data_IF_256619288693
#
_entry.id   IF_256619288693
#
_cell.length_a   1.000
_cell.length_b   1.000
_cell.length_c   1.000
_cell.angle_alpha   90.00
_cell.angle_beta   90.00
_cell.angle_gamma   90.00
#
_symmetry.space_group_name_H-M   'P 1'
#
loop_
_entity.id
_entity.type
_entity.pdbx_description
1 polymer ?
#
# COMPACT_ATOMS: atom_id res chain seq x y z
N UNK A 1 28.42 27.52 62.00
CA UNK A 1 27.16 28.37 62.00
C UNK A 1 27.63 29.24 60.42
N UNK A 2 26.68 28.86 59.81
CA UNK A 2 26.71 29.28 58.39
C UNK A 2 25.87 31.00 58.63
N UNK A 3 26.52 31.87 58.47
CA UNK A 3 26.28 33.43 58.64
C UNK A 3 24.77 33.47 57.45
N UNK A 4 23.45 33.50 57.83
CA UNK A 4 22.30 33.71 56.56
C UNK A 4 22.74 34.80 55.80
N UNK A 5 23.27 35.01 54.99
CA UNK A 5 23.64 35.67 54.40
C UNK A 5 22.36 36.43 53.53
N UNK A 6 22.33 37.68 54.02
CA UNK A 6 20.96 38.35 53.30
C UNK A 6 20.75 38.68 51.71
N UNK A 7 19.69 38.00 51.29
CA UNK A 7 19.47 37.83 49.91
C UNK A 7 19.59 39.09 49.10
N UNK A 8 18.97 39.98 49.93
CA UNK A 8 18.88 41.91 49.42
C UNK A 8 20.34 42.43 49.10
N UNK A 9 21.07 41.85 50.47
CA UNK A 9 22.39 42.35 50.06
C UNK A 9 22.96 41.76 48.38
N UNK A 10 23.36 40.68 49.07
CA UNK A 10 23.73 39.78 47.03
C UNK A 10 22.96 40.26 45.91
N UNK A 11 21.57 40.64 46.36
CA UNK A 11 20.99 41.37 44.63
C UNK A 11 21.75 42.65 44.37
N UNK A 12 21.84 43.33 45.61
CA UNK A 12 22.51 44.55 45.57
C UNK A 12 24.10 44.18 45.16
N UNK A 13 24.94 43.64 45.83
CA UNK A 13 26.19 43.27 44.42
C UNK A 13 26.23 42.72 43.65
N UNK A 14 25.24 42.12 43.07
CA UNK A 14 24.58 41.63 41.80
C UNK A 14 24.31 42.70 40.77
N UNK A 15 24.00 43.64 41.23
CA UNK A 15 23.16 45.23 40.29
C UNK A 15 24.40 46.09 40.54
N UNK A 16 25.50 45.58 41.79
CA UNK A 16 26.73 47.05 41.43
C UNK A 16 28.15 46.20 40.67
N UNK A 17 27.90 44.62 39.62
CA UNK A 17 28.84 43.55 39.48
C UNK A 17 29.80 43.13 40.10
N UNK A 18 29.97 43.18 41.24
CA UNK A 18 30.77 42.71 42.92
C UNK A 18 30.35 41.14 43.29
N UNK A 19 29.14 41.01 43.15
CA UNK A 19 28.84 39.48 42.94
C UNK A 19 29.98 38.24 42.64
N UNK A 20 30.08 37.68 43.48
CA UNK A 20 31.19 36.24 43.85
C UNK A 20 29.87 35.08 42.81
N UNK A 21 30.71 34.06 41.91
CA UNK A 21 29.78 32.98 41.36
C UNK A 21 29.24 32.41 42.42
N UNK A 22 29.59 32.05 43.42
CA UNK A 22 28.83 30.87 44.26
C UNK A 22 27.50 31.75 44.86
N UNK A 23 27.37 32.85 45.29
CA UNK A 23 26.67 33.66 45.76
C UNK A 23 25.57 34.30 44.62
N UNK A 24 25.58 34.77 43.55
CA UNK A 24 24.89 34.22 41.96
C UNK A 24 24.19 33.52 42.23
N UNK A 25 24.40 31.96 42.28
CA UNK A 25 23.98 30.82 42.43
C UNK A 25 22.96 30.66 43.42
N UNK A 26 23.04 31.58 44.58
CA UNK A 26 22.23 31.40 45.53
C UNK A 26 21.21 32.70 45.28
N UNK A 27 21.02 33.63 45.01
CA UNK A 27 20.49 34.91 44.69
C UNK A 27 19.50 34.08 43.65
N UNK A 28 20.45 33.51 41.81
CA UNK A 28 18.96 33.35 40.90
C UNK A 28 18.27 31.89 41.31
N UNK A 29 18.80 31.14 42.76
CA UNK A 29 18.28 29.73 43.27
C UNK A 29 16.90 30.21 43.87
N UNK A 30 17.26 31.56 44.77
CA UNK A 30 16.41 32.29 45.41
C UNK A 30 15.33 33.02 44.86
N UNK A 31 15.63 33.48 43.52
CA UNK A 31 14.74 34.14 42.70
C UNK A 31 13.71 33.63 41.42
N UNK A 32 14.31 32.18 41.54
CA UNK A 32 13.56 30.46 40.94
C UNK A 32 12.45 30.02 41.64
N UNK A 33 12.42 30.20 42.84
CA UNK A 33 11.59 29.41 44.09
C UNK A 33 10.41 30.11 43.71
N UNK A 34 10.15 31.24 43.50
CA UNK A 34 8.40 31.82 43.70
C UNK A 34 8.22 32.72 43.09
N UNK A 35 7.08 33.53 42.53
CA UNK A 35 6.71 34.62 41.63
C UNK A 35 6.48 35.84 42.74
N UNK A 36 6.79 35.21 44.10
CA UNK A 36 7.16 36.31 45.04
C UNK A 36 8.26 37.07 45.20
N UNK A 37 9.06 36.12 44.98
CA UNK A 37 10.57 36.43 44.95
C UNK A 37 11.28 36.88 43.58
N UNK A 38 10.93 36.87 42.53
CA UNK A 38 11.27 37.65 41.38
C UNK A 38 10.54 38.95 41.35
N UNK A 39 9.21 39.41 42.11
CA UNK A 39 8.69 40.52 42.03
C UNK A 39 9.56 41.62 43.23
N UNK A 40 10.06 41.06 44.04
CA UNK A 40 10.75 41.39 44.99
C UNK A 40 12.25 41.74 44.47
N UNK A 41 13.14 40.54 43.89
CA UNK A 41 13.89 41.04 43.30
C UNK A 41 13.87 42.16 42.14
N UNK A 42 12.49 42.25 41.13
CA UNK A 42 12.73 43.42 40.60
C UNK A 42 12.12 44.90 41.36
N UNK A 43 11.77 44.72 42.30
CA UNK A 43 11.46 46.11 43.11
C UNK A 43 12.71 46.39 44.00
N UNK A 44 13.40 45.58 44.14
CA UNK A 44 15.24 45.72 44.59
C UNK A 44 15.84 46.63 43.33
N UNK A 45 15.91 46.33 42.09
CA UNK A 45 16.54 46.50 41.05
C UNK A 45 15.77 48.03 40.89
N UNK A 46 14.57 48.50 41.13
CA UNK A 46 13.86 49.68 41.13
C UNK A 46 14.58 50.66 42.16
N UNK A 47 14.55 50.28 43.60
CA UNK A 47 15.07 51.04 44.42
C UNK A 47 16.62 51.22 44.10
N UNK A 48 17.45 50.13 43.52
CA UNK A 48 18.61 50.48 43.31
C UNK A 48 19.04 51.57 42.72
N UNK A 49 18.53 51.59 41.61
CA UNK A 49 18.57 52.50 40.41
C UNK A 49 18.00 53.62 40.82
N UNK A 50 16.38 53.82 41.61
CA UNK A 50 16.22 55.39 42.30
C UNK A 50 17.17 55.63 43.27
N UNK A 51 17.83 55.08 44.29
CA UNK A 51 18.56 55.71 45.11
C UNK A 51 20.09 56.11 44.67
N UNK A 52 20.55 56.42 42.88
CA UNK A 52 20.99 56.98 42.51
C UNK A 52 22.51 57.28 43.01
N UNK A 53 23.20 56.13 43.04
CA UNK A 53 24.70 55.96 43.28
C UNK A 53 25.22 56.73 42.09
N UNK A 54 25.34 57.90 41.42
CA UNK A 54 25.25 58.43 40.82
C UNK A 54 27.01 59.21 41.08
N UNK A 55 28.09 58.13 40.99
CA UNK A 55 29.57 58.70 41.35
C UNK A 55 29.59 59.61 40.37
N UNK A 56 30.41 60.71 40.69
CA UNK A 56 30.70 61.72 40.14
C UNK A 56 31.46 61.64 38.85
N UNK A 57 32.10 60.30 38.57
CA UNK A 57 32.97 60.09 37.77
C UNK A 57 32.36 59.74 36.51
N UNK A 58 30.89 59.01 36.49
CA UNK A 58 29.97 58.92 35.78
C UNK A 58 29.47 60.16 34.35
N UNK A 59 29.53 60.80 34.92
CA UNK A 59 28.80 61.98 34.19
C UNK A 59 30.04 62.74 33.40
N UNK A 60 31.45 62.87 34.22
CA UNK A 60 32.57 63.00 33.13
C UNK A 60 32.98 62.27 32.11
N UNK A 61 33.12 60.87 32.61
CA UNK A 61 32.63 59.70 30.72
C UNK A 61 31.86 59.68 30.08
N UNK A 62 30.85 60.26 30.94
CA UNK A 62 29.28 59.75 29.52
C UNK A 62 29.71 60.86 28.92
N UNK A 63 29.92 62.56 29.45
CA UNK A 63 30.32 63.49 28.53
C UNK A 63 32.20 63.32 27.59
N UNK A 64 32.47 62.82 28.25
CA UNK A 64 33.92 61.89 27.22
C UNK A 64 33.38 61.16 25.96
N UNK A 65 32.35 60.51 26.61
CA UNK A 65 31.88 59.20 25.30
C UNK A 65 30.64 59.76 24.35
N UNK A 66 29.77 61.00 25.23
CA UNK A 66 29.34 61.75 24.04
C UNK A 66 30.34 62.78 22.97
N UNK A 67 31.27 63.40 23.54
CA UNK A 67 32.08 63.96 22.87
C UNK A 67 32.94 63.03 21.93
N UNK A 68 33.24 61.98 22.10
CA UNK A 68 33.87 60.52 21.09
C UNK A 68 32.95 60.67 20.24
N UNK A 69 31.56 60.26 20.59
CA UNK A 69 30.44 60.20 19.62
C UNK A 69 30.01 61.12 18.74
N UNK A 70 30.41 62.53 18.97
CA UNK A 70 30.23 63.47 17.92
C UNK A 70 31.43 63.97 17.71
N UNK A 71 32.66 63.69 17.70
CA UNK A 71 33.79 63.70 17.01
C UNK A 71 33.56 62.42 15.73
N UNK A 72 33.18 61.57 16.05
CA UNK A 72 33.20 60.19 15.47
C UNK A 72 32.02 60.17 14.31
N UNK A 73 30.93 61.52 14.16
CA UNK A 73 29.88 61.76 13.13
C UNK A 73 30.64 62.48 12.23
N UNK A 74 31.51 63.12 12.41
CA UNK A 74 32.64 64.04 11.19
C UNK A 74 33.30 63.17 10.49
N UNK A 75 33.63 62.45 10.24
CA UNK A 75 34.30 61.94 9.32
C UNK A 75 33.45 60.09 8.63
N UNK A 76 32.47 60.83 8.10
CA UNK A 76 31.99 59.64 6.79
C UNK A 76 33.00 59.62 5.89
N UNK A 77 34.35 58.73 5.91
CA UNK A 77 34.44 58.37 4.75
C UNK A 77 33.74 57.48 3.78
N UNK A 78 32.98 57.97 2.87
CA UNK A 78 32.16 57.03 1.61
C UNK A 78 33.15 56.35 1.42
N UNK A 79 32.49 55.06 1.10
CA UNK A 79 33.16 53.57 0.68
C UNK A 79 33.73 52.86 1.56
N UNK A 80 33.42 52.07 2.44
CA UNK A 80 33.82 50.81 2.73
C UNK A 80 32.85 50.08 2.97
N UNK A 81 31.88 49.08 2.00
CA UNK A 81 31.77 47.96 2.52
C UNK A 81 31.86 47.00 3.34
N UNK A 82 31.65 47.24 4.46
CA UNK A 82 32.34 46.05 5.78
C UNK A 82 32.17 44.56 5.11
N UNK A 83 33.01 43.88 4.80
CA UNK A 83 33.87 42.38 3.81
C UNK A 83 33.12 41.77 5.62
N UNK A 84 32.76 42.37 6.68
CA UNK A 84 33.04 41.43 7.45
C UNK A 84 31.53 41.11 8.02
N UNK A 85 30.55 41.72 7.47
CA UNK A 85 28.91 40.85 6.72
C UNK A 85 28.45 40.17 5.86
N UNK A 86 29.50 40.12 4.38
CA UNK A 86 29.94 39.39 3.31
C UNK A 86 30.27 38.09 3.84
N UNK A 87 30.79 37.99 4.84
CA UNK A 87 31.74 37.34 4.98
C UNK A 87 30.90 36.11 6.20
N UNK A 88 30.12 36.59 7.12
CA UNK A 88 29.07 35.63 7.52
C UNK A 88 27.77 34.90 6.72
N UNK A 89 27.39 35.82 5.48
CA UNK A 89 26.54 35.41 4.73
C UNK A 89 26.78 34.38 3.72
N UNK A 90 27.91 34.41 3.62
CA UNK A 90 28.83 33.55 2.80
C UNK A 90 29.06 31.98 3.45
N UNK A 91 29.48 31.76 4.86
CA UNK A 91 29.39 31.06 5.66
C UNK A 91 28.00 30.53 5.95
N UNK A 92 27.08 31.32 6.49
CA UNK A 92 25.75 30.74 6.42
C UNK A 92 25.13 30.23 5.05
N UNK A 93 25.46 30.71 4.18
CA UNK A 93 25.10 29.95 2.19
C UNK A 93 25.72 29.06 2.21
N UNK A 94 27.06 28.64 2.83
CA UNK A 94 27.56 27.61 2.34
C UNK A 94 27.14 26.43 3.25
N UNK A 95 27.19 26.42 4.89
CA UNK A 95 26.42 25.71 5.52
C UNK A 95 24.93 25.53 4.82
N UNK A 96 24.05 26.50 4.61
CA UNK A 96 22.48 26.25 3.72
C UNK A 96 22.74 25.03 2.34
N UNK A 97 23.87 25.76 1.73
CA UNK A 97 23.68 24.93 0.94
C UNK A 97 24.92 23.22 0.97
N UNK A 98 25.27 23.04 2.10
CA UNK A 98 25.75 21.92 2.25
C UNK A 98 24.58 20.85 2.91
N UNK A 99 23.57 21.82 3.91
CA UNK A 99 22.71 21.16 4.12
C UNK A 99 21.66 20.62 3.14
N UNK A 100 21.15 21.24 2.53
CA UNK A 100 20.79 21.49 0.51
C UNK A 100 20.88 20.24 0.10
N UNK A 101 22.29 20.38 -0.22
CA UNK A 101 22.88 19.22 -0.76
C UNK A 101 23.01 17.42 -0.27
N UNK A 102 22.84 17.52 1.43
CA UNK A 102 22.93 16.58 2.55
C UNK A 102 21.19 16.06 2.16
N UNK A 103 20.63 16.24 2.29
CA UNK A 103 19.24 16.56 1.96
C UNK A 103 18.62 15.96 0.77
N UNK A 104 19.41 16.77 -0.22
CA UNK A 104 18.83 16.48 -1.93
C UNK A 104 19.68 15.29 -2.08
N UNK A 105 20.73 14.90 -1.90
CA UNK A 105 21.48 13.50 -1.63
C UNK A 105 21.18 12.32 -1.20
N UNK A 106 20.84 12.46 0.05
CA UNK A 106 19.85 11.67 0.94
C UNK A 106 18.21 11.32 0.24
N UNK A 107 17.62 12.09 -0.26
CA UNK A 107 16.40 11.85 -1.21
C UNK A 107 16.81 11.09 -2.31
N UNK A 108 18.02 11.56 -2.88
CA UNK A 108 18.24 11.32 -3.69
C UNK A 108 18.71 9.52 -3.92
N UNK A 109 19.66 9.54 -2.99
CA UNK A 109 19.85 8.18 -2.51
C UNK A 109 18.79 7.36 -2.43
N UNK A 110 17.80 7.36 -1.34
CA UNK A 110 16.58 7.00 -1.68
C UNK A 110 15.63 6.55 -2.07
N UNK A 111 15.03 7.65 -2.99
CA UNK A 111 14.56 7.24 -3.85
C UNK A 111 15.38 6.08 -5.50
N UNK A 112 16.55 6.13 -5.63
CA UNK A 112 17.36 5.22 -6.17
C UNK A 112 17.05 3.89 -5.29
N UNK A 113 17.87 4.03 -4.53
CA UNK A 113 17.67 2.97 -3.74
C UNK A 113 16.45 2.01 -3.82
N UNK A 114 15.09 2.96 -3.46
CA UNK A 114 13.67 2.37 -3.65
C UNK A 114 13.33 1.51 -4.93
N UNK A 115 13.72 2.47 -5.84
CA UNK A 115 14.01 2.01 -7.79
C UNK A 115 14.63 0.85 -8.08
N UNK A 116 16.16 0.99 -7.17
CA UNK A 116 16.55 -0.48 -7.53
C UNK A 116 16.29 -1.71 -6.63
N UNK A 117 15.65 -1.83 -5.47
CA UNK A 117 14.89 -2.99 -5.10
C UNK A 117 14.22 -4.02 -5.80
N UNK A 118 15.15 -5.74 -5.58
CA UNK A 118 14.41 -6.55 -6.78
C UNK A 118 12.84 -6.40 -6.45
N UNK A 119 12.28 -6.76 -7.69
CA UNK A 119 10.91 -7.46 -7.95
C UNK A 119 11.08 -8.63 -7.49
N UNK A 120 10.31 -8.78 -6.21
CA UNK A 120 10.08 -10.06 -5.41
C UNK A 120 8.45 -10.43 -6.21
N UNK A 121 7.85 -11.84 -5.80
CA UNK A 121 6.87 -12.33 -6.19
C UNK A 121 6.00 -12.71 -5.08
N UNK A 122 5.03 -12.37 -4.66
CA UNK A 122 4.02 -13.59 -3.82
C UNK A 122 3.32 -14.19 -4.71
N UNK A 123 3.08 -15.65 -4.08
CA UNK A 123 2.25 -16.54 -4.81
C UNK A 123 1.51 -17.22 -3.58
N UNK A 124 0.16 -16.83 -3.88
CA UNK A 124 -1.03 -17.88 -3.49
C UNK A 124 -1.68 -18.88 -3.93
N UNK A 125 -1.39 -19.68 -3.82
CA UNK A 125 -1.55 -21.32 -4.55
C UNK A 125 -3.18 -21.34 -3.49
N UNK A 126 -3.26 -22.04 -4.25
CA UNK A 126 -5.35 -23.21 -3.54
C UNK A 126 -4.82 -24.73 -4.17
N UNK A 127 -4.91 -25.80 -2.97
CA UNK A 127 -4.88 -27.17 -3.42
C UNK A 127 -6.18 -27.30 -3.93
N UNK A 128 -6.07 -28.19 -4.78
CA UNK A 128 -7.76 -29.03 -5.24
C UNK A 128 -8.32 -29.95 -3.83
N UNK A 129 -9.54 -29.44 -4.23
CA UNK A 129 -11.03 -29.64 -3.34
C UNK A 129 -11.03 -28.48 -2.63
N UNK A 130 -10.52 -27.21 -2.68
CA UNK A 130 -10.02 -25.97 -1.67
C UNK A 130 -10.62 -24.81 -2.41
N UNK A 131 -10.98 -23.68 -1.46
CA UNK A 131 -11.19 -22.82 -2.39
C UNK A 131 -10.27 -21.59 -1.56
N UNK A 132 -9.95 -20.46 -1.49
CA UNK A 132 -8.62 -19.65 -1.23
C UNK A 132 -9.29 -17.75 -1.34
N UNK A 133 -9.35 -17.16 -0.63
CA UNK A 133 -9.61 -15.97 -0.23
C UNK A 133 -8.64 -14.75 -0.29
N UNK A 134 -8.33 -14.15 -1.17
CA UNK A 134 -6.93 -13.54 -1.25
C UNK A 134 -7.65 -12.10 -1.24
N UNK A 135 -6.80 -11.15 -0.15
CA UNK A 135 -7.13 -9.27 -0.30
C UNK A 135 -6.05 -8.64 -0.54
N UNK A 136 -6.39 -8.45 -1.43
CA UNK A 136 -4.84 -7.34 -2.10
C UNK A 136 -5.07 -6.14 -1.50
N UNK A 137 -3.88 -5.64 -1.66
CA UNK A 137 -3.28 -4.41 -0.92
C UNK A 137 -4.30 -3.09 -1.28
N UNK A 138 -4.61 -3.01 -2.66
CA UNK A 138 -5.47 -2.24 -3.11
C UNK A 138 -7.28 -2.10 -2.98
N UNK A 139 -6.79 -3.30 -1.77
CA UNK A 139 -8.61 -3.97 -1.47
C UNK A 139 -9.36 -4.58 -2.62
N UNK A 140 -8.92 -5.11 -3.40
CA UNK A 140 -9.40 -6.20 -4.33
C UNK A 140 -9.54 -7.50 -3.88
N UNK A 141 -10.78 -7.96 -3.90
CA UNK A 141 -10.90 -9.25 -3.15
C UNK A 141 -11.43 -10.22 -4.37
N UNK A 142 -10.36 -11.31 -3.93
CA UNK A 142 -10.38 -12.04 -5.12
C UNK A 142 -10.67 -13.90 -4.52
N UNK A 143 -11.26 -14.43 -5.01
CA UNK A 143 -11.64 -15.76 -4.44
C UNK A 143 -10.71 -16.50 -5.61
N UNK A 144 -10.23 -17.48 -5.18
CA UNK A 144 -9.37 -18.16 -6.28
C UNK A 144 -10.24 -20.22 -5.70
N UNK A 145 -10.20 -20.90 -6.90
CA UNK A 145 -10.86 -22.41 -7.04
C UNK A 145 -10.08 -22.94 -6.88
N UNK A 146 -10.25 -24.32 -6.68
CA UNK A 146 -9.68 -25.42 -6.80
C UNK A 146 -8.47 -25.58 -7.64
N UNK A 147 -7.34 -25.64 -7.74
CA UNK A 147 -5.78 -25.78 -8.12
C UNK A 147 -5.65 -24.39 -9.14
N UNK A 148 -6.11 -23.61 -8.08
CA UNK A 148 -5.96 -22.01 -8.87
C UNK A 148 -4.39 -21.39 -8.36
N UNK A 149 -3.69 -20.72 -9.21
CA UNK A 149 -2.59 -20.07 -8.56
C UNK A 149 -2.80 -18.23 -9.03
N UNK A 150 -2.51 -17.20 -7.76
CA UNK A 150 -2.15 -16.22 -8.01
C UNK A 150 -1.22 -15.54 -7.55
N UNK A 151 -0.51 -14.49 -9.08
CA UNK A 151 0.94 -14.32 -8.77
C UNK A 151 0.72 -12.70 -9.13
N UNK A 152 1.49 -12.24 -7.74
CA UNK A 152 1.79 -10.59 -8.06
C UNK A 152 3.31 -10.16 -7.48
N UNK A 153 3.53 -9.06 -8.03
CA UNK A 153 4.64 -8.28 -7.55
C UNK A 153 4.56 -7.73 -5.89
N UNK A 154 5.60 -7.36 -5.24
CA UNK A 154 5.52 -6.57 -3.80
C UNK A 154 5.62 -4.88 -4.39
N UNK A 155 5.61 -4.98 -6.14
CA UNK A 155 5.37 -3.57 -5.93
C UNK A 155 4.47 -3.28 -6.48
N UNK A 156 2.86 -4.38 -6.33
CA UNK A 156 1.72 -4.08 -6.67
C UNK A 156 1.05 -3.10 -5.93
N UNK A 157 0.26 -2.55 -6.31
CA UNK A 157 -0.33 -1.38 -6.23
C UNK A 157 0.47 -0.04 -5.82
N UNK A 158 1.88 0.12 -6.33
CA UNK A 158 2.82 1.06 -6.08
C UNK A 158 3.21 2.06 -7.30
N UNK A 159 3.56 0.51 -7.90
CA UNK A 159 4.11 0.66 -9.73
C UNK A 159 2.89 0.44 -10.22
N UNK A 160 2.20 -0.54 -10.59
CA UNK A 160 0.92 -1.35 -11.23
C UNK A 160 0.29 -1.90 -10.55
N UNK A 161 -0.72 -2.87 -11.09
CA UNK A 161 -1.94 -3.11 -10.19
C UNK A 161 -2.26 -4.57 -11.50
N UNK A 162 -1.38 -5.18 -11.64
CA UNK A 162 -1.13 -6.20 -12.29
C UNK A 162 -0.87 -7.90 -11.83
N UNK A 163 -1.68 -8.73 -11.99
CA UNK A 163 -1.53 -9.99 -10.99
C UNK A 163 -1.24 -10.79 -12.66
N UNK A 164 -0.97 -11.99 -12.08
CA UNK A 164 -0.90 -13.38 -13.03
C UNK A 164 -1.91 -14.31 -12.37
N UNK A 165 -2.54 -14.82 -13.03
CA UNK A 165 -4.06 -15.77 -12.66
C UNK A 165 -3.46 -17.15 -13.70
N UNK A 166 -3.59 -18.77 -13.14
CA UNK A 166 -3.40 -19.88 -13.40
C UNK A 166 -4.53 -20.71 -12.57
N UNK A 167 -6.13 -21.10 -13.30
CA UNK A 167 -6.69 -21.67 -12.44
C UNK A 167 -7.71 -21.13 -13.01
N UNK A 168 -8.74 -21.25 -12.01
CA UNK A 168 -9.99 -19.79 -11.61
C UNK A 168 -10.26 -18.98 -11.03
N UNK A 169 -10.66 -17.89 -10.61
CA UNK A 169 -10.81 -16.48 -10.10
C UNK A 169 -11.86 -15.92 -10.47
N UNK A 170 -12.76 -15.65 -9.21
CA UNK A 170 -13.62 -14.63 -9.12
C UNK A 170 -13.04 -13.13 -8.23
N UNK A 171 -13.26 -12.10 -9.25
CA UNK A 171 -12.67 -10.70 -8.65
C UNK A 171 -13.76 -9.96 -8.75
N UNK A 172 -13.34 -8.76 -7.32
CA UNK A 172 -14.33 -7.76 -6.79
C UNK A 172 -12.84 -6.58 -7.13
N UNK A 173 -13.07 -6.01 -8.15
CA UNK A 173 -11.92 -4.62 -7.92
C UNK A 173 -12.41 -4.13 -7.72
N UNK A 174 -11.21 -3.32 -6.63
CA UNK A 174 -11.27 -1.82 -6.48
C UNK A 174 -11.08 -0.96 -7.04
N UNK A 175 -12.32 0.03 -7.46
CA UNK A 175 -12.46 1.10 -8.34
C UNK A 175 -11.37 2.28 -7.63
N UNK A 176 -10.32 2.63 -8.31
CA UNK A 176 -9.10 3.30 -7.93
C UNK A 176 -9.31 4.26 -9.64
N UNK A 177 -9.29 6.06 -9.22
CA UNK A 177 -8.80 7.06 -10.17
C UNK A 177 -7.71 6.81 -11.08
N UNK A 178 -7.31 6.63 -12.30
CA UNK A 178 -6.70 6.90 -13.22
C UNK A 178 -5.73 5.55 -13.20
N UNK A 179 -6.09 4.58 -12.03
CA UNK A 179 -5.41 3.08 -12.23
C UNK A 179 -6.16 2.22 -13.11
N UNK A 180 -5.67 1.21 -14.08
CA UNK A 180 -6.29 -0.08 -14.44
C UNK A 180 -6.09 -1.19 -13.20
N UNK A 181 -6.94 -2.01 -13.30
CA UNK A 181 -6.18 -4.03 -12.50
C UNK A 181 -6.02 -4.52 -13.53
N UNK A 182 -5.17 -5.02 -13.65
CA UNK A 182 -4.71 -5.78 -15.10
C UNK A 182 -4.19 -7.57 -14.54
N UNK A 183 -5.39 -8.37 -15.16
CA UNK A 183 -5.26 -9.85 -15.10
C UNK A 183 -4.47 -10.51 -16.24
N UNK A 184 -3.21 -11.23 -15.82
CA UNK A 184 -2.46 -11.94 -17.05
C UNK A 184 -2.33 -13.55 -16.81
N UNK A 185 -3.54 -13.67 -18.10
CA UNK A 185 -3.73 -15.35 -18.25
C UNK A 185 -2.30 -15.88 -19.24
N UNK A 186 -2.60 -17.22 -19.40
CA UNK A 186 -1.58 -17.51 -20.58
C UNK A 186 -2.34 -17.43 -22.55
N UNK A 187 -3.42 -16.79 -22.30
CA UNK A 187 -4.08 -16.28 -23.77
C UNK A 187 -4.46 -14.70 -24.17
N UNK A 188 -4.92 -13.71 -22.99
CA UNK A 188 -5.13 -12.69 -23.20
C UNK A 188 -4.92 -11.84 -21.60
N UNK A 189 -4.82 -10.45 -21.58
CA UNK A 189 -5.15 -9.84 -20.78
C UNK A 189 -6.14 -9.51 -20.26
N UNK A 190 -6.71 -9.06 -19.06
CA UNK A 190 -7.89 -8.54 -18.98
C UNK A 190 -7.59 -7.37 -17.82
N UNK A 191 -8.25 -6.13 -18.48
CA UNK A 191 -7.82 -4.95 -18.39
C UNK A 191 -9.56 -4.05 -17.71
N UNK A 192 -9.39 -3.82 -16.55
CA UNK A 192 -10.53 -3.28 -15.62
C UNK A 192 -10.18 -2.06 -14.61
N UNK A 193 -11.40 -1.25 -13.78
CA UNK A 193 -10.98 -0.08 -13.47
C UNK A 193 -11.92 -0.21 -12.10
N UNK A 194 -12.83 -0.81 -12.20
CA UNK A 194 -13.43 -1.61 -10.73
C UNK A 194 -14.41 -2.13 -11.49
N UNK A 195 -14.47 -3.82 -11.23
CA UNK A 195 -15.23 -4.46 -11.69
C UNK A 195 -15.74 -5.86 -11.00
N UNK A 196 -16.52 -6.56 -11.22
CA UNK A 196 -16.88 -7.78 -10.66
C UNK A 196 -16.58 -8.89 -12.46
N UNK A 197 -15.90 -9.91 -12.20
CA UNK A 197 -15.94 -11.06 -13.10
C UNK A 197 -15.06 -12.29 -12.48
N UNK A 198 -15.62 -12.70 -13.75
CA UNK A 198 -15.06 -14.45 -12.90
C UNK A 198 -13.93 -14.74 -14.36
N UNK A 199 -13.26 -15.45 -13.89
CA UNK A 199 -11.89 -16.08 -14.95
C UNK A 199 -11.54 -17.36 -15.06
N UNK A 200 -11.52 -18.45 -15.84
CA UNK A 200 -11.35 -19.48 -15.89
C UNK A 200 -10.01 -19.55 -16.85
N UNK A 201 -8.73 -20.11 -16.47
CA UNK A 201 -7.59 -20.27 -17.24
C UNK A 201 -6.72 -21.03 -16.98
N UNK A 202 -7.09 -22.57 -16.76
CA UNK A 202 -6.46 -23.89 -16.53
C UNK A 202 -5.42 -24.45 -17.42
N UNK A 203 -4.27 -24.20 -17.44
CA UNK A 203 -3.52 -24.92 -18.63
C UNK A 203 -4.46 -26.02 -19.39
N UNK A 204 -4.35 -27.13 -18.80
CA UNK A 204 -5.16 -28.06 -19.29
C UNK A 204 -7.01 -27.93 -19.78
N UNK A 205 -7.18 -27.17 -19.65
CA UNK A 205 -8.55 -26.70 -20.28
C UNK A 205 -8.32 -26.40 -22.15
N UNK A 206 -9.18 -26.48 -22.39
CA UNK A 206 -9.20 -26.14 -23.86
C UNK A 206 -9.62 -24.84 -24.38
N UNK A 207 -10.08 -23.97 -23.22
CA UNK A 207 -10.67 -22.66 -23.33
C UNK A 207 -10.09 -21.72 -22.15
N UNK A 208 -10.13 -20.79 -22.42
CA UNK A 208 -9.85 -19.91 -21.62
C UNK A 208 -10.94 -18.76 -21.57
N UNK A 209 -12.16 -18.82 -20.28
CA UNK A 209 -12.94 -17.81 -20.32
C UNK A 209 -13.40 -16.17 -19.75
N UNK A 210 -13.92 -15.63 -19.82
CA UNK A 210 -14.41 -14.48 -18.95
C UNK A 210 -16.01 -14.38 -18.77
N UNK A 211 -16.22 -14.11 -17.69
CA UNK A 211 -17.59 -13.62 -17.66
C UNK A 211 -17.03 -12.31 -16.71
N UNK A 212 -18.31 -11.67 -16.95
CA UNK A 212 -18.57 -10.25 -16.76
C UNK A 212 -19.87 -9.79 -16.38
N UNK A 213 -19.86 -9.96 -14.76
CA UNK A 213 -20.69 -9.10 -13.46
C UNK A 213 -21.44 -7.67 -14.08
N UNK A 214 -20.55 -6.95 -13.56
CA UNK A 214 -20.81 -5.84 -13.19
C UNK A 214 -19.48 -5.07 -13.92
N UNK A 215 -19.75 -3.83 -13.98
CA UNK A 215 -18.78 -2.87 -14.87
C UNK A 215 -18.40 -3.13 -16.45
N UNK A 216 -16.87 -2.89 -16.23
CA UNK A 216 -16.94 -2.75 -18.26
C UNK A 216 -15.41 -4.20 -17.80
N UNK A 217 -15.04 -4.75 -18.74
CA UNK A 217 -13.84 -5.38 -18.94
C UNK A 217 -13.54 -5.36 -20.68
N UNK A 218 -12.07 -5.05 -20.55
CA UNK A 218 -11.11 -4.78 -21.81
C UNK A 218 -10.30 -5.99 -21.97
N UNK A 219 -10.69 -7.20 -22.99
CA UNK A 219 -9.91 -8.36 -22.83
C UNK A 219 -8.66 -7.67 -23.93
N UNK A 220 -7.35 -7.93 -23.92
CA UNK A 220 -6.25 -7.62 -24.97
C UNK A 220 -5.92 -8.69 -25.52
N UNK A 221 -6.22 -8.75 -26.41
CA UNK A 221 -5.77 -10.03 -27.35
C UNK A 221 -4.96 -9.88 -28.82
N UNK A 222 -3.35 -10.32 -28.37
CA UNK A 222 -2.26 -10.08 -29.36
C UNK A 222 -2.68 -8.67 -29.71
N UNK A 223 -2.92 -7.49 -28.68
CA UNK A 223 -2.82 -6.27 -28.97
C UNK A 223 -4.06 -5.49 -29.42
N UNK A 224 -5.08 -6.46 -30.09
CA UNK A 224 -6.05 -6.03 -30.32
C UNK A 224 -7.28 -5.81 -29.18
N UNK A 225 -7.82 -4.55 -28.63
CA UNK A 225 -9.15 -4.93 -27.35
C UNK A 225 -10.50 -5.27 -28.00
N UNK A 226 -10.94 -6.26 -26.90
CA UNK A 226 -12.49 -6.71 -27.11
C UNK A 226 -13.11 -6.29 -25.76
N UNK A 227 -13.83 -5.85 -26.00
CA UNK A 227 -15.09 -4.75 -24.93
C UNK A 227 -16.00 -6.00 -24.52
N UNK A 228 -16.47 -6.01 -23.25
CA UNK A 228 -17.32 -6.69 -22.90
C UNK A 228 -18.85 -6.44 -22.36
N UNK A 229 -19.66 -6.06 -22.38
CA UNK A 229 -21.08 -5.48 -21.40
C UNK A 229 -21.21 -7.04 -20.04
N UNK A 230 -21.37 -6.65 -19.03
CA UNK A 230 -22.25 -7.04 -18.43
C UNK A 230 -23.38 -7.97 -18.90
N UNK A 231 -23.37 -9.29 -18.35
CA UNK A 231 -23.71 -10.76 -18.92
C UNK A 231 -22.98 -10.99 -19.95
N UNK A 232 -21.83 -10.81 -20.20
CA UNK A 232 -21.49 -11.65 -21.45
C UNK A 232 -20.39 -13.03 -20.95
N UNK A 233 -20.16 -13.69 -21.74
CA UNK A 233 -19.22 -14.38 -21.74
C UNK A 233 -18.35 -14.49 -22.94
N UNK A 234 -16.97 -14.48 -22.95
CA UNK A 234 -15.95 -14.62 -23.44
C UNK A 234 -15.70 -15.81 -23.76
N UNK A 235 -15.51 -16.80 -24.66
CA UNK A 235 -14.40 -17.94 -24.65
C UNK A 235 -13.60 -17.99 -25.30
N UNK A 236 -11.92 -17.84 -25.41
CA UNK A 236 -10.97 -18.27 -26.18
C UNK A 236 -10.46 -19.79 -26.07
N UNK A 237 -11.06 -20.36 -27.59
CA UNK A 237 -10.26 -21.80 -27.88
C UNK A 237 -8.79 -21.28 -28.18
N UNK A 238 -8.26 -22.75 -27.03
CA UNK A 238 -6.58 -21.52 -27.02
C UNK A 238 -5.82 -22.37 -28.22
N UNK A 239 -6.54 -23.78 -29.33
CA UNK A 239 -5.73 -24.20 -29.76
C UNK A 239 -6.11 -23.73 -31.08
N UNK A 240 -7.41 -23.03 -31.39
CA UNK A 240 -7.88 -22.14 -32.72
C UNK A 240 -7.34 -20.84 -32.58
N UNK A 241 -7.54 -20.55 -31.50
CA UNK A 241 -7.57 -18.46 -31.16
C UNK A 241 -8.79 -18.01 -31.80
N UNK A 242 -9.71 -18.79 -31.63
CA UNK A 242 -11.03 -18.48 -31.89
C UNK A 242 -11.62 -18.12 -30.72
N UNK A 243 -12.92 -16.47 -30.59
CA UNK A 243 -13.18 -16.18 -29.60
C UNK A 243 -14.80 -17.04 -30.38
N UNK A 244 -15.56 -17.24 -28.69
CA UNK A 244 -17.09 -17.57 -28.93
C UNK A 244 -17.75 -16.32 -27.95
N UNK A 245 -18.76 -15.34 -27.59
CA UNK A 245 -19.09 -14.28 -27.26
C UNK A 245 -20.17 -15.28 -27.09
N UNK A 246 -20.92 -15.47 -25.84
CA UNK A 246 -22.19 -15.91 -25.49
C UNK A 246 -22.79 -14.86 -24.16
N UNK A 247 -23.99 -14.75 -24.08
CA UNK A 247 -24.76 -14.12 -23.28
C UNK A 247 -25.39 -15.03 -22.29
N UNK A 248 -24.75 -14.59 -20.88
CA UNK A 248 -25.06 -15.78 -20.31
C UNK A 248 -25.65 -14.88 -18.48
N UNK A 249 -26.20 -15.68 -17.86
CA UNK A 249 -26.77 -14.91 -16.09
C UNK A 249 -25.50 -15.40 -15.70
N UNK A 250 -25.25 -14.55 -15.93
CA UNK A 250 -23.37 -14.11 -14.67
C UNK A 250 -23.44 -14.02 -13.76
N UNK A 251 -24.82 -14.56 -12.80
CA UNK A 251 -24.52 -14.87 -11.34
C UNK A 251 -24.52 -16.38 -10.94
N UNK A 252 -24.20 -17.19 -12.29
CA UNK A 252 -23.88 -18.50 -12.33
C UNK A 252 -22.31 -18.81 -12.18
N UNK A 253 -21.59 -17.30 -12.53
CA UNK A 253 -19.83 -17.81 -12.84
C UNK A 253 -19.40 -17.38 -11.34
N UNK A 254 -20.09 -16.72 -10.43
CA UNK A 254 -19.80 -16.74 -8.90
C UNK A 254 -20.35 -17.59 -8.43
N UNK A 255 -20.95 -18.96 -8.43
CA UNK A 255 -21.71 -19.73 -7.79
C UNK A 255 -20.82 -20.78 -6.94
N UNK A 256 -19.61 -20.90 -7.58
CA UNK A 256 -18.75 -21.93 -7.16
C UNK A 256 -18.06 -21.04 -5.88
N UNK A 257 -17.82 -19.57 -5.89
CA UNK A 257 -17.28 -19.04 -4.67
C UNK A 257 -18.40 -18.78 -3.56
N UNK A 258 -19.41 -19.11 -3.85
CA UNK A 258 -21.10 -19.02 -2.74
C UNK A 258 -21.15 -20.92 -2.35
N UNK A 259 -19.70 -21.62 -2.51
CA UNK A 259 -20.31 -23.49 -2.48
C UNK A 259 -21.35 -23.63 -3.28
N UNK A 260 -21.98 -23.32 -4.39
CA UNK A 260 -22.81 -23.58 -5.45
C UNK A 260 -21.83 -23.88 -6.98
N UNK A 261 -22.79 -25.29 -7.66
CA UNK A 261 -21.95 -25.63 -8.39
C UNK A 261 -22.99 -25.65 -9.71
N UNK A 262 -23.34 -24.67 -10.49
CA UNK A 262 -24.04 -23.86 -11.23
C UNK A 262 -24.23 -24.23 -13.01
N UNK A 263 -24.88 -24.81 -13.51
CA UNK A 263 -24.16 -24.59 -15.78
C UNK A 263 -25.36 -25.05 -15.81
N UNK A 264 -26.08 -23.85 -16.99
CA UNK A 264 -26.91 -24.51 -17.76
C UNK A 264 -26.72 -25.43 -19.04
N UNK A 265 -25.55 -24.89 -19.40
CA UNK A 265 -25.27 -25.92 -20.56
C UNK A 265 -23.36 -26.25 -20.40
N UNK A 266 -23.46 -27.47 -19.80
CA UNK A 266 -21.87 -27.61 -19.68
C UNK A 266 -21.31 -29.41 -20.74
N UNK A 267 -20.39 -29.02 -20.93
CA UNK A 267 -19.80 -30.93 -21.94
C UNK A 267 -19.45 -31.46 -20.62
N UNK A 268 -19.53 -33.03 -21.22
CA UNK A 268 -19.49 -34.08 -19.77
C UNK A 268 -17.84 -33.82 -19.45
N UNK A 269 -16.82 -33.66 -20.55
CA UNK A 269 -15.35 -33.62 -20.79
C UNK A 269 -15.36 -32.15 -19.89
N UNK A 270 -16.00 -31.20 -20.00
CA UNK A 270 -15.40 -29.92 -19.40
C UNK A 270 -16.00 -29.91 -17.64
N UNK A 271 -17.41 -30.61 -17.52
CA UNK A 271 -18.11 -31.24 -16.17
C UNK A 271 -16.63 -32.21 -15.42
N UNK A 272 -16.72 -32.90 -15.86
CA UNK A 272 -15.55 -33.84 -15.51
C UNK A 272 -13.99 -33.23 -14.82
N UNK A 273 -13.29 -32.12 -16.01
CA UNK A 273 -12.45 -31.12 -15.47
C UNK A 273 -12.99 -30.78 -13.61
N UNK A 274 -13.63 -30.18 -13.88
CA UNK A 274 -14.05 -29.33 -12.87
C UNK A 274 -14.40 -29.94 -11.51
N UNK A 275 -15.17 -31.09 -11.61
CA UNK A 275 -15.65 -32.26 -10.67
C UNK A 275 -14.38 -32.57 -10.28
N UNK A 276 -13.22 -32.90 -11.17
CA UNK A 276 -11.65 -33.41 -10.43
C UNK A 276 -11.26 -32.48 -9.17
N UNK A 277 -11.14 -31.08 -10.09
CA UNK A 277 -10.17 -30.26 -9.41
C UNK A 277 -10.84 -30.17 -8.28
N UNK A 278 -12.31 -30.03 -8.32
CA UNK A 278 -13.58 -29.59 -7.06
C UNK A 278 -13.18 -30.86 -5.77
N UNK A 279 -13.15 -31.85 -6.23
CA UNK A 279 -13.08 -33.23 -5.13
C UNK A 279 -11.72 -33.87 -4.83
N UNK A 280 -10.63 -33.32 -5.40
CA UNK A 280 -9.25 -33.87 -5.87
C UNK A 280 -9.30 -34.88 -6.02
N UNK A 281 -9.88 -35.73 -7.37
CA UNK A 281 -10.04 -37.03 -7.83
C UNK A 281 -9.43 -36.90 -9.32
N UNK A 282 -9.30 -37.85 -9.57
CA UNK A 282 -9.35 -38.03 -11.19
C UNK A 282 -10.24 -38.63 -12.02
N UNK A 283 -10.98 -37.81 -12.57
CA UNK A 283 -12.00 -38.37 -13.66
C UNK A 283 -11.69 -38.63 -14.86
N UNK A 284 -11.51 -40.06 -15.07
CA UNK A 284 -11.24 -40.57 -16.53
C UNK A 284 -12.48 -40.66 -17.45
N UNK A 285 -12.69 -40.09 -19.00
CA UNK A 285 -13.33 -40.76 -19.77
C UNK A 285 -13.26 -41.79 -20.64
N UNK A 286 -13.52 -42.56 -20.53
CA UNK A 286 -13.39 -44.35 -21.38
C UNK A 286 -13.41 -44.33 -22.80
N UNK A 287 -14.38 -43.02 -23.25
CA UNK A 287 -14.61 -42.79 -24.94
C UNK A 287 -15.09 -41.63 -25.04
N UNK A 288 -14.56 -41.15 -25.95
CA UNK A 288 -14.89 -39.33 -26.14
C UNK A 288 -16.34 -39.22 -27.15
N UNK A 289 -16.95 -40.60 -27.17
CA UNK A 289 -18.62 -39.93 -28.08
C UNK A 289 -19.55 -39.57 -26.71
N UNK A 290 -18.71 -39.81 -25.39
CA UNK A 290 -20.04 -38.85 -24.59
C UNK A 290 -19.49 -37.75 -23.81
N UNK A 291 -18.15 -37.45 -24.30
CA UNK A 291 -17.99 -35.80 -23.54
C UNK A 291 -18.55 -35.02 -24.51
N UNK A 292 -18.65 -34.95 -25.34
CA UNK A 292 -19.18 -33.47 -25.92
C UNK A 292 -21.08 -33.78 -25.68
N UNK A 293 -21.26 -34.59 -24.76
CA UNK A 293 -23.04 -34.46 -24.24
C UNK A 293 -23.03 -33.16 -23.58
N UNK A 294 -23.96 -32.37 -23.50
CA UNK A 294 -24.04 -31.62 -23.00
C UNK A 294 -25.28 -31.00 -21.70
N UNK A 295 -25.01 -30.71 -20.65
CA UNK A 295 -25.85 -30.94 -19.42
C UNK A 295 -26.35 -29.68 -18.59
N UNK A 296 -27.49 -29.63 -18.45
CA UNK A 296 -27.77 -28.80 -16.96
C UNK A 296 -27.40 -29.39 -15.45
N UNK A 297 -26.87 -28.59 -14.63
CA UNK A 297 -26.24 -29.43 -13.36
C UNK A 297 -26.74 -28.06 -12.51
N UNK A 298 -27.30 -28.33 -11.51
CA UNK A 298 -26.96 -27.44 -10.27
C UNK A 298 -26.83 -28.71 -9.15
N UNK A 299 -25.54 -28.13 -8.45
CA UNK A 299 -25.21 -28.54 -6.96
C UNK A 299 -25.08 -28.02 -6.08
N UNK A 300 -25.45 -28.28 -4.49
CA UNK A 300 -25.00 -27.54 -3.67
C UNK A 300 -23.65 -27.42 -2.75
N UNK A 301 -22.95 -27.96 -3.22
CA UNK A 301 -21.55 -28.21 -2.82
C UNK A 301 -21.36 -28.87 -1.51
N UNK A 302 -22.44 -29.92 -1.48
CA UNK A 302 -22.51 -30.62 -0.23
C UNK A 302 -22.49 -31.96 -0.33
N UNK A 303 -22.93 -32.59 -1.40
CA UNK A 303 -22.67 -33.69 -2.40
C UNK A 303 -21.55 -33.83 -2.31
N UNK A 304 -21.48 -35.59 -1.71
CA UNK A 304 -19.80 -36.64 -2.40
C UNK A 304 -19.70 -36.41 -3.00
N UNK A 305 -18.51 -36.82 -4.46
CA UNK A 305 -17.91 -37.17 -5.34
C UNK A 305 -19.36 -38.18 -6.11
N UNK A 306 -19.35 -39.54 -4.85
CA UNK A 306 -20.18 -40.43 -4.84
C UNK A 306 -21.54 -40.30 -4.97
N UNK A 307 -22.09 -39.37 -5.02
CA UNK A 307 -23.59 -38.55 -4.67
C UNK A 307 -23.38 -38.63 -6.07
N UNK A 308 -22.84 -37.34 -6.87
CA UNK A 308 -22.88 -36.65 -7.95
C UNK A 308 -22.47 -38.11 -8.92
N UNK A 309 -21.32 -38.62 -8.90
CA UNK A 309 -21.57 -40.06 -10.13
C UNK A 309 -22.88 -40.50 -10.15
N UNK A 310 -23.37 -40.87 -8.72
CA UNK A 310 -24.92 -41.42 -9.11
C UNK A 310 -25.42 -40.94 -9.66
N UNK A 311 -26.35 -39.35 -9.71
CA UNK A 311 -26.94 -39.02 -10.03
C UNK A 311 -26.33 -38.74 -11.59
N UNK A 312 -25.45 -38.68 -11.86
CA UNK A 312 -25.08 -38.29 -13.20
C UNK A 312 -25.01 -39.53 -14.04
N UNK A 313 -25.09 -41.31 -13.52
CA UNK A 313 -25.59 -42.13 -13.96
C UNK A 313 -26.95 -42.90 -14.04
N UNK A 314 -27.94 -41.54 -13.45
CA UNK A 314 -29.28 -42.06 -14.30
C UNK A 314 -29.49 -40.59 -15.15
N UNK A 315 -28.62 -39.51 -15.20
CA UNK A 315 -29.03 -39.06 -16.47
C UNK A 315 -28.29 -39.52 -17.74
N UNK A 316 -27.08 -40.34 -17.86
CA UNK A 316 -26.40 -41.06 -19.14
C UNK A 316 -26.41 -42.33 -18.76
N UNK A 317 -26.48 -42.83 -19.19
CA UNK A 317 -26.26 -44.38 -19.90
C UNK A 317 -24.33 -44.73 -19.68
N UNK A 318 -23.55 -44.39 -18.25
CA UNK A 318 -22.16 -44.58 -17.88
C UNK A 318 -22.49 -45.47 -17.00
N UNK A 319 -21.33 -46.35 -17.02
CA UNK A 319 -21.05 -46.87 -15.58
C UNK A 319 -19.71 -46.20 -15.17
N UNK A 320 -19.51 -46.44 -13.56
CA UNK A 320 -18.67 -45.71 -13.03
C UNK A 320 -18.20 -46.62 -12.21
N UNK A 321 -16.61 -46.77 -12.38
CA UNK A 321 -15.88 -47.29 -11.60
C UNK A 321 -14.50 -46.69 -10.81
N UNK A 322 -14.79 -46.90 -9.51
CA UNK A 322 -13.80 -46.46 -8.17
C UNK A 322 -12.86 -47.06 -8.00
N UNK A 323 -11.69 -46.50 -8.07
CA UNK A 323 -10.43 -47.05 -7.48
C UNK A 323 -9.20 -46.10 -6.85
N UNK A 324 -10.00 -45.80 -5.46
CA UNK A 324 -9.24 -44.64 -4.61
C UNK A 324 -9.59 -43.13 -5.26
N UNK A 325 -8.93 -42.63 -5.77
CA UNK A 325 -8.72 -40.95 -6.23
C UNK A 325 -8.96 -41.37 -7.51
N UNK A 326 -9.05 -42.21 -8.32
CA UNK A 326 -9.42 -42.65 -9.84
C UNK A 326 -10.57 -43.17 -9.91
N UNK A 327 -11.26 -42.31 -10.59
CA UNK A 327 -12.70 -42.72 -11.15
C UNK A 327 -12.85 -43.00 -13.00
N UNK A 328 -13.27 -43.94 -12.92
CA UNK A 328 -13.53 -43.96 -14.51
C UNK A 328 -15.12 -44.11 -15.10
N UNK A 329 -14.83 -43.54 -16.34
CA UNK A 329 -16.66 -43.32 -16.87
C UNK A 329 -16.37 -43.65 -18.38
N UNK A 330 -17.02 -45.07 -18.17
CA UNK A 330 -17.04 -45.98 -19.44
C UNK A 330 -18.82 -45.75 -19.93
N UNK A 331 -19.09 -46.16 -21.54
CA UNK A 331 -20.33 -46.36 -21.94
C UNK A 331 -21.02 -47.49 -21.80
N UNK A 332 -22.13 -47.58 -21.10
CA UNK A 332 -22.67 -48.74 -20.97
C UNK A 332 -23.30 -48.86 -22.50
N UNK A 333 -23.05 -50.31 -23.22
CA UNK A 333 -23.58 -50.65 -24.22
C UNK A 333 -24.72 -51.47 -23.72
N UNK A 334 -25.65 -50.94 -24.77
CA UNK A 334 -27.50 -51.65 -24.13
C UNK A 334 -27.34 -52.66 -25.33
#
# INVERSE_FOLDING_TARGET
>A
MEEKKNIRELAVQYFEGRIRRKDEKLLFEYVGQSEANRTAFRQWEKEWIASGITDSNTTKEWETLQRKIRTQEAIIPMLGISKTRFSVWRKVAAVAAIVLLTIGGTLGVWQLSSSLQPETYFVCETPYGEKSKVILSDGTVVWLNAGSTLKYSNKFNTANRRVELNGEGYFEVTKKAGATFIVQTHGYDIVVKGTKFDVSTYDDDPFISTTLLEGSVELNYKGSPIMMSPGESMRLNVETGKFIRTQVNASQSKAWAENRIEFDHITLKELVAKLSRQYDVNIRLESEAVGDKTFRISLRNRETIGEVMTALQKIIPIAVERKGKDIYLSLIHI
#
